data_IF_095335107391
#
_entry.id   IF_095335107391
#
_cell.length_a   1.000
_cell.length_b   1.000
_cell.length_c   1.000
_cell.angle_alpha   90.00
_cell.angle_beta   90.00
_cell.angle_gamma   90.00
#
_symmetry.space_group_name_H-M   'P 1'
#
loop_
_entity.id
_entity.type
_entity.pdbx_description
1 polymer ?
#
# COMPACT_ATOMS: atom_id res chain seq x y z
N UNK A 1 2.77 12.00 12.46
CA UNK A 1 2.25 11.46 13.29
C UNK A 1 1.63 9.55 12.68
N UNK A 2 2.52 8.94 13.23
CA UNK A 2 2.11 6.88 12.43
C UNK A 2 1.02 6.40 13.38
N UNK A 3 0.26 6.26 12.68
CA UNK A 3 -0.49 4.99 13.81
C UNK A 3 -0.42 3.63 12.99
N UNK A 4 0.55 2.85 14.47
CA UNK A 4 0.07 1.22 14.37
C UNK A 4 -0.68 0.78 14.93
N UNK A 5 -1.59 -0.72 14.42
CA UNK A 5 -2.52 -1.20 15.45
C UNK A 5 -2.02 -2.22 14.24
N UNK A 6 -2.87 -3.44 14.84
CA UNK A 6 -3.32 -4.67 14.54
C UNK A 6 -4.33 -5.28 15.37
N UNK A 7 -5.07 -5.75 14.98
CA UNK A 7 -6.53 -6.43 15.19
C UNK A 7 -6.73 -6.70 16.94
N UNK A 8 -5.93 -7.61 16.95
CA UNK A 8 -5.75 -8.08 18.45
C UNK A 8 -5.13 -7.15 19.37
N UNK A 9 -4.41 -6.04 18.74
CA UNK A 9 -3.83 -5.06 19.55
C UNK A 9 -3.97 -4.96 21.24
N UNK A 10 -3.84 -6.04 22.09
CA UNK A 10 -3.82 -5.63 23.50
C UNK A 10 -3.05 -5.28 24.42
N UNK A 11 -3.05 -3.70 25.11
CA UNK A 11 -2.03 -3.64 25.26
C UNK A 11 -1.28 -4.72 26.74
N UNK A 12 -2.02 -5.45 26.91
CA UNK A 12 -1.83 -6.23 28.08
C UNK A 12 -1.41 -8.14 28.12
N UNK A 13 -1.29 -8.10 26.55
CA UNK A 13 -0.95 -9.81 26.71
C UNK A 13 -0.65 -10.31 25.31
N UNK A 14 -0.33 -9.74 24.76
CA UNK A 14 -0.17 -10.79 23.32
C UNK A 14 1.24 -9.82 22.87
N UNK A 15 2.61 -10.34 22.41
CA UNK A 15 3.59 -9.84 21.94
C UNK A 15 3.53 -9.56 20.25
N UNK A 16 3.39 -8.81 19.37
CA UNK A 16 3.61 -9.03 18.37
C UNK A 16 4.78 -8.57 17.92
N UNK A 17 5.46 -9.83 17.55
CA UNK A 17 6.99 -9.88 17.01
C UNK A 17 7.04 -8.80 15.91
N UNK A 18 6.45 -8.64 14.82
CA UNK A 18 6.16 -7.74 13.50
C UNK A 18 6.07 -6.15 14.23
N UNK A 19 5.16 -5.84 14.63
CA UNK A 19 5.18 -4.94 15.07
C UNK A 19 5.57 -4.22 16.61
N UNK A 20 6.65 -4.88 17.35
CA UNK A 20 7.44 -4.48 17.66
C UNK A 20 8.17 -4.27 16.95
N UNK A 21 9.02 -5.22 15.95
CA UNK A 21 10.24 -4.43 15.09
C UNK A 21 10.13 -3.08 14.48
N UNK A 22 8.69 -3.13 13.95
CA UNK A 22 8.14 -1.99 13.25
C UNK A 22 8.14 -0.39 14.08
N UNK A 23 7.61 -0.57 15.20
CA UNK A 23 7.72 0.01 16.45
C UNK A 23 8.67 0.67 16.87
N UNK A 24 9.68 -0.15 17.05
CA UNK A 24 11.43 0.11 17.19
C UNK A 24 12.31 0.78 16.18
N UNK A 25 11.81 0.64 14.98
CA UNK A 25 12.29 0.90 13.65
C UNK A 25 11.96 2.26 13.78
N UNK A 26 10.36 2.85 13.67
CA UNK A 26 9.90 3.90 13.69
C UNK A 26 10.36 5.31 14.88
N UNK A 27 10.43 4.50 15.95
CA UNK A 27 10.96 5.33 17.14
C UNK A 27 12.10 5.90 16.86
N UNK A 28 13.22 4.80 16.49
CA UNK A 28 14.66 4.74 16.20
C UNK A 28 14.99 6.84 14.97
N UNK A 29 14.15 6.46 14.19
CA UNK A 29 13.90 6.99 12.82
C UNK A 29 13.37 8.29 13.50
N UNK A 30 12.91 8.84 15.06
CA UNK A 30 12.20 9.64 15.47
C UNK A 30 11.11 9.99 14.56
N UNK A 31 10.29 9.13 14.25
CA UNK A 31 8.69 9.67 14.17
C UNK A 31 8.01 9.55 15.51
N UNK A 32 6.95 10.21 15.03
CA UNK A 32 5.61 10.53 16.59
C UNK A 32 4.85 9.48 15.89
N UNK A 33 5.27 8.01 16.78
CA UNK A 33 4.16 6.63 16.23
C UNK A 33 3.50 6.31 17.83
N UNK A 34 2.20 6.29 17.41
CA UNK A 34 1.15 6.08 18.76
C UNK A 34 0.57 4.23 18.23
N UNK A 35 0.34 3.32 19.33
CA UNK A 35 -0.35 2.51 18.94
C UNK A 35 -1.76 2.46 19.50
N UNK A 36 -2.65 1.93 18.18
CA UNK A 36 -4.41 2.04 18.05
C UNK A 36 -4.41 0.93 19.45
N UNK A 37 -5.16 0.67 20.17
CA UNK A 37 -5.59 -0.41 21.37
C UNK A 37 -7.35 -0.58 20.91
N UNK A 38 -7.10 -2.12 20.54
CA UNK A 38 -8.32 -2.68 20.25
C UNK A 38 -8.66 -2.69 18.74
N UNK A 39 -7.64 -2.31 17.87
CA UNK A 39 -7.04 -2.87 16.36
C UNK A 39 -8.41 -1.42 15.11
N UNK A 40 -8.24 -2.23 14.51
CA UNK A 40 -9.10 -1.13 13.24
C UNK A 40 -10.90 -1.53 13.98
N UNK A 41 -11.00 -2.70 13.79
CA UNK A 41 -12.68 -2.71 14.18
C UNK A 41 -13.41 -2.10 15.55
N UNK A 42 -12.34 -2.02 16.56
CA UNK A 42 -12.67 -1.36 17.70
C UNK A 42 -12.98 0.27 17.57
N UNK A 43 -11.39 0.82 17.06
CA UNK A 43 -11.94 2.06 16.77
C UNK A 43 -12.71 2.14 15.63
N UNK A 44 -13.62 1.47 14.57
CA UNK A 44 -14.43 1.40 13.69
C UNK A 44 -15.80 1.80 14.90
N UNK A 45 -16.42 0.97 15.45
CA UNK A 45 -17.49 1.19 15.98
C UNK A 45 -17.31 2.16 17.00
N UNK A 46 -16.28 2.63 17.31
CA UNK A 46 -16.48 3.85 18.06
C UNK A 46 -16.30 5.03 17.78
N UNK A 47 -15.50 5.26 16.38
CA UNK A 47 -15.83 6.38 15.70
C UNK A 47 -16.02 5.89 13.72
N UNK A 48 -17.47 5.38 13.73
CA UNK A 48 -17.64 5.14 12.13
C UNK A 48 -17.49 6.10 11.60
N UNK A 49 -18.32 7.36 11.56
CA UNK A 49 -17.95 8.63 10.49
C UNK A 49 -16.28 9.15 10.20
N UNK A 50 -15.65 8.80 11.15
CA UNK A 50 -13.44 8.54 10.80
C UNK A 50 -13.15 7.88 9.94
N UNK A 51 -14.02 6.40 9.58
CA UNK A 51 -13.53 5.29 8.97
C UNK A 51 -14.75 5.54 7.46
N UNK A 52 -15.69 6.24 7.39
CA UNK A 52 -16.44 6.35 6.40
C UNK A 52 -15.57 7.50 5.14
N UNK A 53 -15.07 6.96 4.46
CA UNK A 53 -15.27 8.48 3.11
C UNK A 53 -16.56 9.25 3.29
N UNK A 54 -16.14 10.29 2.79
CA UNK A 54 -17.16 11.26 2.59
C UNK A 54 -17.33 10.92 1.09
N UNK A 55 -18.36 9.81 1.21
CA UNK A 55 -18.82 9.63 -0.17
C UNK A 55 -19.69 11.39 -0.88
N UNK A 56 -18.35 11.62 -2.10
CA UNK A 56 -19.24 12.02 -3.10
C UNK A 56 -20.46 11.52 -3.23
N UNK A 57 -21.52 12.27 -3.19
CA UNK A 57 -22.61 11.80 -3.85
C UNK A 57 -22.99 11.38 -4.97
N UNK A 58 -23.46 9.61 -5.54
CA UNK A 58 -24.06 9.57 -6.33
C UNK A 58 -25.13 8.53 -6.06
N UNK A 59 -26.25 8.84 -6.04
CA UNK A 59 -27.73 8.71 -5.31
C UNK A 59 -28.38 7.16 -5.92
N UNK A 60 -27.58 5.62 -5.44
CA UNK A 60 -28.60 4.61 -6.18
C UNK A 60 -28.63 3.92 -4.38
N UNK A 61 -28.93 4.16 -3.53
CA UNK A 61 -29.05 3.12 -2.30
C UNK A 61 -30.33 2.22 -2.75
N UNK A 62 -29.77 0.79 -2.48
CA UNK A 62 -30.68 -0.55 -2.73
C UNK A 62 -31.57 -0.50 -1.41
N UNK A 63 -32.99 -0.71 -1.92
CA UNK A 63 -34.00 -0.52 -0.63
C UNK A 63 -33.80 -2.39 -0.23
N UNK A 64 -32.93 -3.59 -0.51
CA UNK A 64 -33.19 -4.48 -0.45
C UNK A 64 -32.46 -5.44 1.03
N UNK A 65 -31.42 -4.71 1.81
CA UNK A 65 -30.95 -5.36 2.57
C UNK A 65 -30.92 -5.25 3.92
N UNK A 66 -32.25 -6.16 4.46
CA UNK A 66 -32.83 -6.12 5.79
C UNK A 66 -32.97 -7.49 6.25
N UNK A 67 -32.56 -8.65 5.03
CA UNK A 67 -33.59 -9.96 5.49
C UNK A 67 -32.35 -10.89 5.39
N UNK A 68 -30.74 -10.89 5.65
CA UNK A 68 -29.99 -11.77 4.78
C UNK A 68 -28.89 -11.81 6.19
N UNK A 69 -29.05 -13.25 6.93
CA UNK A 69 -28.50 -13.76 7.98
C UNK A 69 -26.84 -14.31 7.16
N UNK A 70 -25.83 -13.18 7.48
CA UNK A 70 -24.84 -13.24 6.77
C UNK A 70 -24.02 -14.21 7.16
N UNK A 71 -23.18 -15.56 6.62
CA UNK A 71 -22.47 -16.36 6.53
C UNK A 71 -20.88 -16.07 5.52
N UNK A 72 -19.59 -15.30 5.93
CA UNK A 72 -18.73 -14.82 5.21
C UNK A 72 -18.36 -16.00 4.13
N UNK A 73 -18.20 -15.90 3.20
CA UNK A 73 -17.54 -16.11 1.87
C UNK A 73 -16.91 -14.84 1.37
N UNK A 74 -15.66 -14.66 1.09
CA UNK A 74 -14.89 -13.95 0.55
C UNK A 74 -14.43 -14.87 -0.68
N UNK A 75 -15.34 -14.44 -1.49
CA UNK A 75 -14.65 -14.64 -3.45
C UNK A 75 -14.99 -14.21 -4.45
N UNK A 76 -16.67 -13.45 -4.57
CA UNK A 76 -16.82 -12.97 -5.38
C UNK A 76 -17.32 -11.24 -5.05
N UNK A 77 -16.24 -10.63 -5.43
CA UNK A 77 -16.49 -9.23 -6.06
C UNK A 77 -15.44 -7.85 -6.06
N UNK A 78 -13.70 -9.34 -6.35
CA UNK A 78 -12.72 -8.34 -6.52
C UNK A 78 -12.44 -7.78 -7.76
N UNK A 79 -13.06 -8.16 -9.15
CA UNK A 79 -13.17 -7.30 -10.64
C UNK A 79 -13.73 -5.48 -10.28
N UNK A 80 -14.69 -5.52 -9.51
CA UNK A 80 -15.19 -4.09 -9.36
C UNK A 80 -14.60 -2.88 -8.83
N UNK A 81 -13.91 -3.37 -7.11
CA UNK A 81 -13.28 -2.93 -6.06
C UNK A 81 -11.92 -2.31 -7.19
N UNK A 82 -10.94 -3.18 -8.09
CA UNK A 82 -9.92 -2.91 -8.51
C UNK A 82 -10.25 -1.79 -9.51
N UNK A 83 -11.24 -1.62 -9.76
CA UNK A 83 -11.49 -0.21 -10.95
C UNK A 83 -11.99 1.06 -9.90
N UNK A 84 -12.11 1.19 -8.84
CA UNK A 84 -11.59 2.11 -8.09
C UNK A 84 -10.77 2.50 -7.68
N UNK A 85 -9.61 2.13 -7.71
CA UNK A 85 -7.58 2.79 -7.37
C UNK A 85 -7.27 2.46 -8.84
N UNK A 86 -7.57 3.19 -9.38
CA UNK A 86 -6.65 4.04 -10.98
C UNK A 86 -5.33 4.28 -10.52
N UNK A 87 -5.30 5.22 -9.42
CA UNK A 87 -3.90 5.96 -8.86
C UNK A 87 -3.36 5.07 -8.00
N UNK A 88 -2.20 5.77 -8.09
CA UNK A 88 -1.43 4.98 -7.07
C UNK A 88 -1.10 6.30 -5.91
N UNK A 89 -1.05 5.68 -4.15
CA UNK A 89 -0.93 6.43 -3.46
C UNK A 89 0.31 6.63 -2.87
N UNK A 90 0.54 8.63 -2.70
CA UNK A 90 1.84 8.63 -2.84
C UNK A 90 1.50 8.17 -0.80
N UNK A 91 2.76 7.64 -0.39
CA UNK A 91 2.73 7.43 0.73
C UNK A 91 3.90 8.00 1.59
N UNK A 92 5.02 8.45 0.88
CA UNK A 92 6.12 9.61 1.55
C UNK A 92 6.44 10.17 0.11
N UNK A 93 7.29 11.20 0.56
CA UNK A 93 7.40 11.92 -0.86
C UNK A 93 8.34 11.36 -2.03
N UNK A 94 7.66 11.39 -2.74
CA UNK A 94 7.77 10.73 -4.67
C UNK A 94 7.88 8.73 -4.13
N UNK A 95 7.42 8.64 -3.47
CA UNK A 95 7.19 7.00 -2.90
C UNK A 95 5.51 6.87 -3.26
N UNK A 96 5.16 5.24 -4.40
CA UNK A 96 3.82 5.22 -3.91
C UNK A 96 3.63 3.73 -3.90
N UNK A 97 2.46 3.81 -3.36
CA UNK A 97 2.07 2.08 -3.64
C UNK A 97 0.75 2.44 -4.73
N UNK A 98 1.04 0.98 -5.33
CA UNK A 98 -0.07 0.77 -6.26
C UNK A 98 -0.65 -0.56 -6.30
N UNK A 99 -1.08 -0.62 -7.55
CA UNK A 99 -1.93 -2.04 -7.90
C UNK A 99 -1.29 -2.45 -8.91
N UNK A 100 -1.54 -3.89 -9.68
CA UNK A 100 -1.10 -4.27 -11.27
C UNK A 100 -2.18 -3.22 -12.23
N UNK A 101 -2.81 -3.04 -11.92
CA UNK A 101 -3.67 -1.93 -12.84
C UNK A 101 -3.10 -0.22 -13.01
N UNK A 102 -2.55 0.21 -11.89
CA UNK A 102 -1.78 1.75 -11.85
C UNK A 102 -0.31 1.59 -12.32
N UNK A 103 0.24 -0.01 -12.36
CA UNK A 103 1.65 -0.08 -12.89
C UNK A 103 1.45 -1.15 -14.18
N UNK A 104 0.23 -0.70 -14.82
CA UNK A 104 0.05 -1.09 -16.60
C UNK A 104 -0.92 0.32 -16.77
N UNK A 105 -0.53 1.45 -16.14
CA UNK A 105 -1.11 2.39 -17.03
C UNK A 105 0.00 3.97 -17.16
N UNK A 106 0.70 3.94 -18.33
CA UNK A 106 1.32 4.57 -18.73
C UNK A 106 1.55 6.34 -18.32
N UNK A 107 0.10 6.60 -18.68
CA UNK A 107 -0.11 8.05 -18.13
C UNK A 107 -0.62 8.49 -17.11
N UNK A 108 -1.01 7.57 -16.26
CA UNK A 108 -0.91 7.60 -14.34
C UNK A 108 0.46 7.63 -13.89
N UNK A 109 1.30 6.87 -14.45
CA UNK A 109 2.67 6.56 -14.12
C UNK A 109 3.39 8.20 -14.33
N UNK A 110 2.99 8.29 -15.73
CA UNK A 110 4.17 10.01 -16.14
C UNK A 110 3.53 11.13 -15.26
N UNK A 111 2.22 11.27 -15.39
CA UNK A 111 1.83 12.37 -14.20
C UNK A 111 2.25 12.45 -13.11
N UNK A 112 2.20 11.27 -12.31
CA UNK A 112 2.92 11.17 -11.30
C UNK A 112 4.36 11.42 -10.75
N UNK A 113 5.27 11.46 -12.19
CA UNK A 113 6.63 11.46 -12.71
C UNK A 113 7.47 10.30 -12.23
N UNK A 114 6.45 8.78 -11.91
CA UNK A 114 6.78 7.26 -11.55
C UNK A 114 7.61 7.16 -12.93
N UNK A 115 8.94 6.99 -12.62
CA UNK A 115 10.08 6.25 -13.71
C UNK A 115 10.42 4.64 -12.97
N UNK A 116 10.10 4.76 -11.37
CA UNK A 116 11.12 3.49 -11.06
C UNK A 116 9.73 2.76 -10.17
N UNK A 117 9.77 1.27 -10.99
CA UNK A 117 8.93 0.54 -10.19
C UNK A 117 9.41 -1.06 -9.79
N UNK A 118 9.17 -0.50 -8.56
CA UNK A 118 9.34 -2.17 -7.84
C UNK A 118 8.38 -2.79 -8.01
N UNK A 119 8.65 -4.21 -8.69
CA UNK A 119 7.38 -4.86 -8.72
C UNK A 119 7.88 -6.50 -7.89
N UNK A 120 6.69 -6.71 -6.86
CA UNK A 120 6.89 -7.31 -5.31
C UNK A 120 6.28 -8.98 -6.18
N UNK A 121 5.74 -8.89 -7.71
CA UNK A 121 5.16 -9.72 -7.69
C UNK A 121 5.79 -10.91 -8.10
N UNK A 122 5.42 -12.42 -8.63
CA UNK A 122 5.91 -13.15 -9.64
C UNK A 122 4.61 -13.31 -11.08
N UNK A 123 3.70 -13.26 -10.52
CA UNK A 123 2.50 -12.79 -11.67
C UNK A 123 2.01 -11.66 -12.50
N UNK A 124 2.11 -11.04 -11.94
CA UNK A 124 2.35 -9.27 -12.49
C UNK A 124 3.21 -9.37 -13.47
N UNK A 125 3.46 -9.01 -15.13
CA UNK A 125 4.14 -8.41 -15.67
C UNK A 125 5.19 -7.36 -15.67
N UNK A 126 6.04 -7.20 -16.03
CA UNK A 126 6.52 -5.37 -16.13
C UNK A 126 5.94 -4.84 -17.47
N UNK A 127 4.84 -4.39 -16.93
CA UNK A 127 4.23 -4.46 -18.58
C UNK A 127 4.89 -3.12 -19.39
N UNK A 128 5.75 -2.29 -19.28
CA UNK A 128 6.63 -1.50 -19.83
C UNK A 128 8.23 -1.40 -20.21
N UNK A 129 9.06 -2.81 -20.08
CA UNK A 129 9.91 -3.23 -19.24
C UNK A 129 10.66 -3.40 -20.83
N UNK A 130 11.63 -2.25 -21.60
CA UNK A 130 12.46 -2.44 -22.50
C UNK A 130 12.02 -1.99 -23.21
N UNK A 131 10.62 -1.26 -23.44
CA UNK A 131 10.34 -0.33 -24.17
C UNK A 131 10.15 1.07 -24.52
N UNK A 132 11.53 1.49 -24.44
CA UNK A 132 12.32 2.87 -24.06
C UNK A 132 11.72 3.97 -23.62
N UNK A 133 10.90 3.98 -22.58
CA UNK A 133 9.67 4.80 -21.80
C UNK A 133 10.49 5.72 -20.80
N UNK A 134 11.65 5.40 -20.95
CA UNK A 134 12.59 6.18 -19.26
C UNK A 134 11.93 5.13 -17.92
N UNK A 135 11.25 4.02 -17.93
CA UNK A 135 10.89 3.11 -16.80
C UNK A 135 11.82 2.00 -16.41
N UNK A 136 12.50 2.28 -15.19
CA UNK A 136 13.58 1.22 -14.87
C UNK A 136 12.49 0.10 -13.42
N UNK A 137 12.47 -1.26 -13.95
CA UNK A 137 11.96 -1.94 -13.04
C UNK A 137 13.21 -2.79 -12.01
N UNK A 138 12.62 -3.25 -11.14
CA UNK A 138 13.17 -4.30 -10.18
C UNK A 138 11.76 -5.16 -9.95
N UNK A 139 12.46 -6.71 -9.83
CA UNK A 139 11.47 -7.49 -9.89
C UNK A 139 11.60 -8.18 -8.56
N UNK A 140 11.27 -8.33 -7.41
CA UNK A 140 11.54 -8.94 -5.76
C UNK A 140 10.54 -10.32 -6.12
N UNK A 141 10.01 -11.58 -6.84
CA UNK A 141 9.11 -12.53 -7.17
C UNK A 141 8.68 -12.74 -6.06
N UNK A 142 7.64 -12.64 -5.04
CA UNK A 142 7.29 -12.62 -3.55
C UNK A 142 5.93 -13.07 -3.76
N UNK A 143 5.91 -14.59 -3.56
CA UNK A 143 4.36 -15.31 -3.30
C UNK A 143 3.28 -14.54 -1.79
N UNK A 144 2.27 -14.44 -2.26
CA UNK A 144 1.23 -13.46 -1.05
C UNK A 144 0.90 -14.99 -0.37
N UNK A 145 1.77 -15.34 0.73
CA UNK A 145 1.92 -16.38 0.92
C UNK A 145 2.47 -16.17 2.49
N UNK A 146 2.37 -17.22 3.58
CA UNK A 146 2.83 -16.57 5.40
C UNK A 146 4.48 -16.55 4.94
N UNK A 147 5.44 -16.66 4.26
CA UNK A 147 6.77 -16.71 4.02
C UNK A 147 6.87 -15.63 4.33
N UNK A 148 8.00 -15.38 5.16
CA UNK A 148 8.80 -14.18 5.92
C UNK A 148 9.66 -13.68 4.54
N UNK A 149 9.15 -12.06 4.38
CA UNK A 149 9.86 -11.33 3.32
C UNK A 149 10.74 -9.96 4.16
N UNK A 150 11.15 -10.41 5.21
CA UNK A 150 12.35 -9.59 6.01
C UNK A 150 13.40 -9.74 4.76
N UNK A 151 13.59 -10.98 4.33
CA UNK A 151 15.30 -11.32 3.99
C UNK A 151 14.91 -10.09 2.42
N UNK A 152 14.00 -9.89 1.91
CA UNK A 152 13.76 -9.24 0.60
C UNK A 152 14.25 -7.57 1.34
N UNK A 153 14.14 -7.24 2.27
CA UNK A 153 13.99 -5.41 3.13
C UNK A 153 15.26 -4.84 2.09
N UNK A 154 16.35 -5.46 2.28
CA UNK A 154 17.57 -5.18 2.34
C UNK A 154 17.48 -4.55 0.60
N UNK A 155 17.21 -5.87 -0.26
CA UNK A 155 17.20 -5.41 -1.49
C UNK A 155 16.34 -4.36 -2.21
N UNK A 156 14.99 -4.74 -1.49
CA UNK A 156 14.08 -3.10 -1.83
C UNK A 156 14.46 -1.80 -1.41
N UNK A 157 15.54 -1.91 0.10
CA UNK A 157 15.60 -0.56 0.17
C UNK A 157 17.29 0.17 -0.84
N UNK A 158 17.88 -1.10 -1.12
CA UNK A 158 18.78 -0.39 -1.91
C UNK A 158 18.18 -0.18 -3.30
N UNK A 159 17.55 -0.38 -3.93
CA UNK A 159 16.44 -0.10 -5.13
C UNK A 159 16.27 1.12 -4.99
N UNK A 160 15.15 1.63 -3.39
CA UNK A 160 15.07 2.44 -3.00
C UNK A 160 16.06 4.34 -3.17
N UNK A 161 17.02 3.28 -2.01
CA UNK A 161 18.28 4.71 -1.42
C UNK A 161 19.03 5.12 -3.36
N UNK A 162 19.14 3.88 -4.23
CA UNK A 162 19.93 4.09 -5.77
C UNK A 162 19.32 5.18 -6.60
N UNK A 163 17.57 5.43 -5.91
CA UNK A 163 17.05 6.35 -6.71
C UNK A 163 17.02 7.99 -5.90
N UNK A 164 17.36 8.07 -4.72
CA UNK A 164 17.79 9.46 -4.03
C UNK A 164 19.02 9.66 -4.60
N UNK A 165 20.12 8.91 -4.59
CA UNK A 165 21.36 9.70 -4.95
C UNK A 165 21.69 9.69 -6.68
N UNK A 166 20.83 9.98 -7.49
CA UNK A 166 21.03 10.07 -8.88
C UNK A 166 19.69 11.58 -9.27
N UNK A 167 18.86 11.78 -8.12
CA UNK A 167 18.38 13.37 -8.20
C UNK A 167 19.78 14.32 -8.52
N UNK A 168 20.87 14.47 -8.65
CA UNK A 168 22.39 15.31 -8.75
C UNK A 168 22.15 15.90 -9.51
N UNK A 169 21.90 15.14 -10.93
CA UNK A 169 21.87 15.33 -12.68
C UNK A 169 20.83 15.67 -12.98
N UNK A 170 20.39 16.49 -12.85
CA UNK A 170 19.74 16.97 -13.73
C UNK A 170 20.22 17.56 -15.05
N UNK A 171 20.29 16.86 -16.46
CA UNK A 171 20.84 17.32 -17.95
C UNK A 171 19.98 18.83 -18.10
N UNK A 172 21.46 19.83 -17.80
CA UNK A 172 21.37 21.06 -18.32
C UNK A 172 20.96 21.24 -19.68
N UNK A 173 19.62 21.66 -19.89
CA UNK A 173 18.92 21.49 -21.20
C UNK A 173 19.72 22.92 -22.35
N UNK A 174 20.52 22.22 -23.34
CA UNK A 174 20.45 22.56 -24.47
C UNK A 174 21.26 24.42 -24.46
#
# INVERSE_FOLDING_TARGET
MIVLYEESTNPFNETYPTLEKIYSYLIDARYRVVLLEGGFSEYKKTYPWNCERSYFREEFLLPFVDHLNIQCTFEYEVEEYLQFYPSPVEVLPNLYIGNAICSANINELLDCGISYILNVTPEVPNKFEGMGLGIIYKRIPIRDSFVDIFDYFEEAAAFIENLKGKKGNSPKGI
#
